data_IF_658496134606
#
_entry.id   IF_658496134606
#
_cell.length_a   1.000
_cell.length_b   1.000
_cell.length_c   1.000
_cell.angle_alpha   90.00
_cell.angle_beta   90.00
_cell.angle_gamma   90.00
#
_symmetry.space_group_name_H-M   'P 1'
#
loop_
_entity.id
_entity.type
_entity.pdbx_description
1 polymer ?
#
# COMPACT_ATOMS: atom_id res chain seq x y z
N UNK A 1 -11.44 -10.39 9.60
CA UNK A 1 -10.54 -9.97 8.66
C UNK A 1 -9.40 -10.48 8.38
N UNK A 2 -9.36 -11.28 9.64
CA UNK A 2 -7.92 -12.85 9.54
C UNK A 2 -7.70 -13.29 8.29
N UNK A 3 -8.28 -13.60 7.28
CA UNK A 3 -8.03 -13.75 5.70
C UNK A 3 -7.01 -12.65 4.95
N UNK A 4 -7.46 -11.54 5.15
CA UNK A 4 -6.44 -10.47 4.55
C UNK A 4 -5.41 -10.41 5.25
N UNK A 5 -4.98 -10.30 6.80
CA UNK A 5 -4.03 -10.56 7.42
C UNK A 5 -2.90 -11.47 6.56
N UNK A 6 -3.25 -12.69 6.97
CA UNK A 6 -2.66 -14.07 6.55
C UNK A 6 -1.76 -13.36 5.40
N UNK A 7 -2.56 -13.38 4.29
CA UNK A 7 -2.18 -13.22 2.92
C UNK A 7 -1.33 -11.59 2.53
N UNK A 8 -1.45 -10.61 3.40
CA UNK A 8 -0.46 -10.11 3.76
C UNK A 8 0.65 -10.25 3.95
N UNK A 9 0.70 -10.73 5.29
CA UNK A 9 1.86 -11.07 6.36
C UNK A 9 2.63 -12.26 5.60
N UNK A 10 1.72 -12.88 4.63
CA UNK A 10 2.74 -14.18 3.84
C UNK A 10 3.40 -13.10 2.35
N UNK A 11 2.69 -12.66 2.04
CA UNK A 11 3.38 -11.13 0.78
C UNK A 11 4.71 -10.97 1.34
N UNK A 12 4.70 -10.52 2.87
CA UNK A 12 6.23 -10.26 3.13
C UNK A 12 7.32 -11.35 2.96
N UNK A 13 6.95 -12.26 4.09
CA UNK A 13 7.68 -13.79 4.45
C UNK A 13 8.17 -14.62 3.11
N UNK A 14 7.37 -14.37 2.21
CA UNK A 14 7.54 -15.17 0.90
C UNK A 14 7.96 -14.69 -0.16
N UNK A 15 7.82 -13.37 -0.61
CA UNK A 15 7.86 -12.63 -1.75
C UNK A 15 9.12 -11.45 -1.36
N UNK A 16 9.35 -11.19 -0.03
CA UNK A 16 9.93 -9.95 0.33
C UNK A 16 9.61 -8.44 -0.02
N UNK A 17 8.20 -8.80 -0.31
CA UNK A 17 7.26 -7.22 -0.42
C UNK A 17 7.40 -6.47 0.29
N UNK A 18 7.45 -5.21 0.32
CA UNK A 18 7.45 -3.76 1.16
C UNK A 18 5.89 -3.51 1.50
N UNK A 19 5.52 -3.00 3.07
CA UNK A 19 4.66 -2.35 3.17
C UNK A 19 4.07 -1.21 2.29
N UNK A 20 3.06 -1.49 1.44
CA UNK A 20 3.06 -0.16 0.49
C UNK A 20 2.11 1.31 1.57
N UNK A 21 2.03 0.94 2.64
CA UNK A 21 1.46 1.81 3.11
C UNK A 21 1.93 2.59 4.24
N UNK A 22 1.64 4.08 4.31
CA UNK A 22 2.48 5.28 4.91
C UNK A 22 1.44 5.89 6.24
N UNK A 23 0.09 5.77 6.18
CA UNK A 23 -0.82 6.58 7.04
C UNK A 23 -0.54 6.08 8.34
N UNK A 24 -0.21 4.75 8.62
CA UNK A 24 -0.18 3.67 9.61
C UNK A 24 1.10 4.40 10.59
N UNK A 25 0.96 4.35 12.08
CA UNK A 25 1.94 4.96 13.08
C UNK A 25 2.78 4.09 13.35
N UNK A 26 3.86 4.39 12.52
CA UNK A 26 4.97 3.45 13.14
C UNK A 26 6.54 3.97 14.01
N UNK A 27 6.92 2.73 14.39
CA UNK A 27 8.26 3.49 15.48
C UNK A 27 9.58 3.37 14.86
N UNK A 28 9.17 3.60 13.42
CA UNK A 28 10.90 3.55 12.75
C UNK A 28 10.79 5.49 12.78
N UNK A 29 12.17 6.08 12.74
CA UNK A 29 12.56 7.09 12.29
C UNK A 29 12.61 7.27 11.04
N UNK A 30 11.85 8.29 10.85
CA UNK A 30 11.97 8.60 9.31
C UNK A 30 13.85 8.55 9.01
N UNK A 31 14.27 7.83 8.12
CA UNK A 31 15.32 8.49 7.50
C UNK A 31 15.79 9.96 7.30
N UNK A 32 17.03 10.80 7.62
CA UNK A 32 16.33 11.81 7.36
C UNK A 32 16.74 12.29 5.87
N UNK A 33 15.73 12.79 4.98
CA UNK A 33 15.22 12.77 3.52
C UNK A 33 16.61 13.11 2.83
N UNK A 34 17.58 13.39 3.18
CA UNK A 34 19.13 13.31 2.26
C UNK A 34 19.62 12.11 1.87
N UNK A 35 19.09 11.00 2.74
CA UNK A 35 19.88 9.88 2.65
C UNK A 35 19.36 8.23 1.35
N UNK A 36 17.85 9.10 1.04
CA UNK A 36 16.15 8.18 1.16
C UNK A 36 17.52 6.66 0.03
N UNK A 37 17.65 6.02 0.04
CA UNK A 37 18.10 4.77 -0.36
C UNK A 37 17.22 4.14 -1.28
N UNK A 38 17.63 3.45 -2.81
CA UNK A 38 16.49 2.36 -3.30
C UNK A 38 16.51 1.10 -2.11
N UNK A 39 15.23 0.88 -1.86
CA UNK A 39 14.53 0.00 -1.21
C UNK A 39 15.33 -1.05 -1.85
N UNK A 40 15.28 -2.41 -1.39
CA UNK A 40 15.47 -4.16 -2.19
C UNK A 40 14.00 -4.66 -2.23
N UNK A 41 12.97 -4.01 -1.65
CA UNK A 41 11.73 -4.83 -1.85
C UNK A 41 11.24 -4.35 -2.95
N UNK A 42 10.88 -5.77 -4.16
CA UNK A 42 10.50 -5.18 -5.65
C UNK A 42 9.11 -4.48 -5.79
N UNK A 43 8.20 -4.18 -4.89
CA UNK A 43 6.98 -3.60 -4.83
C UNK A 43 7.09 -1.50 -4.49
N UNK A 44 8.49 -1.29 -3.97
CA UNK A 44 8.24 0.12 -3.65
C UNK A 44 9.96 -0.05 -4.39
N UNK A 45 9.94 1.72 -4.78
CA UNK A 45 11.29 2.44 -5.04
C UNK A 45 11.24 3.75 -4.25
N UNK A 46 12.25 4.61 -4.34
CA UNK A 46 12.37 5.89 -4.51
C UNK A 46 13.13 6.61 -5.81
N UNK A 47 12.88 6.01 -6.87
CA UNK A 47 12.87 6.23 -8.08
C UNK A 47 11.76 7.05 -8.47
N UNK A 48 11.17 7.71 -9.01
CA UNK A 48 9.57 8.61 -9.79
C UNK A 48 9.38 8.02 -10.93
N UNK A 49 10.77 7.44 -11.06
CA UNK A 49 10.20 7.16 -12.87
C UNK A 49 10.04 5.29 -13.02
N UNK A 50 9.83 4.92 -12.01
CA UNK A 50 9.41 3.40 -11.51
C UNK A 50 10.53 2.42 -12.09
N UNK A 51 12.01 2.49 -11.90
CA UNK A 51 12.72 1.85 -12.42
C UNK A 51 12.39 0.10 -12.60
N UNK A 52 12.17 0.10 -11.17
CA UNK A 52 12.57 -1.75 -10.85
C UNK A 52 11.57 -2.42 -11.64
N UNK A 53 9.95 -1.60 -11.97
CA UNK A 53 8.92 -2.30 -13.07
C UNK A 53 8.61 -1.49 -14.02
N UNK A 54 9.54 -0.80 -14.62
CA UNK A 54 9.62 -0.10 -16.20
C UNK A 54 8.74 -1.17 -16.97
N UNK A 55 9.22 -1.97 -16.98
CA UNK A 55 9.01 -2.76 -17.72
C UNK A 55 7.26 -3.69 -17.93
N UNK A 56 6.41 -3.15 -15.93
CA UNK A 56 5.61 -3.12 -16.01
C UNK A 56 4.61 -1.80 -16.84
N UNK A 57 5.04 -0.64 -16.38
CA UNK A 57 4.35 0.50 -16.52
C UNK A 57 3.59 0.89 -17.81
N UNK A 58 2.38 1.09 -17.60
CA UNK A 58 0.88 1.50 -18.59
C UNK A 58 1.28 2.42 -19.35
N UNK A 59 1.60 1.99 -21.00
CA UNK A 59 1.93 3.13 -21.89
C UNK A 59 0.99 4.45 -21.50
N UNK A 60 1.81 5.27 -21.54
CA UNK A 60 1.19 7.04 -21.73
C UNK A 60 0.90 7.28 -19.87
N UNK A 61 1.20 6.67 -19.13
CA UNK A 61 1.00 6.93 -17.58
C UNK A 61 1.92 7.95 -17.00
N UNK A 62 1.62 8.90 -16.67
CA UNK A 62 2.10 9.89 -15.84
C UNK A 62 2.95 9.55 -14.97
N UNK A 63 4.56 9.73 -14.73
CA UNK A 63 5.19 9.68 -13.22
C UNK A 63 6.05 10.72 -13.33
N UNK A 64 5.72 11.01 -11.18
CA UNK A 64 5.07 10.35 -11.27
C UNK A 64 3.15 10.13 -11.11
N UNK A 65 2.76 8.78 -10.99
CA UNK A 65 0.99 8.83 -11.25
C UNK A 65 0.42 9.73 -10.27
N UNK A 66 -0.16 10.39 -10.90
CA UNK A 66 -1.55 11.25 -9.92
C UNK A 66 -2.91 10.18 -9.22
N UNK A 67 -3.29 10.47 -7.99
CA UNK A 67 -4.25 9.76 -7.36
C UNK A 67 -4.54 10.59 -6.29
N UNK A 68 -6.05 9.76 -6.04
CA UNK A 68 -6.62 10.93 -4.63
C UNK A 68 -5.84 10.95 -3.37
N UNK A 69 -4.73 11.39 -3.16
CA UNK A 69 -3.72 11.20 -2.07
C UNK A 69 -4.38 12.32 -1.02
N UNK A 70 -4.97 13.29 -1.05
CA UNK A 70 -5.51 14.29 -0.04
C UNK A 70 -6.58 13.63 0.58
N UNK A 71 -7.40 13.21 -0.15
CA UNK A 71 -8.83 12.64 0.09
C UNK A 71 -8.51 11.32 0.59
N UNK A 72 -7.62 10.58 0.47
CA UNK A 72 -6.88 9.24 1.18
C UNK A 72 -6.63 9.62 2.27
N UNK A 73 -5.79 10.78 2.59
CA UNK A 73 -5.13 10.98 3.70
C UNK A 73 -5.97 11.65 4.72
N UNK A 74 -6.87 12.63 4.33
CA UNK A 74 -8.26 13.04 5.22
C UNK A 74 -8.98 11.75 5.76
N UNK A 75 -9.32 10.69 5.06
CA UNK A 75 -9.89 9.86 5.23
C UNK A 75 -9.08 9.05 6.72
N UNK A 76 -8.31 8.44 6.15
CA UNK A 76 -7.09 7.81 6.86
C UNK A 76 -7.24 8.85 8.11
N UNK A 77 -6.83 9.93 8.45
CA UNK A 77 -6.83 11.24 9.62
C UNK A 77 -8.24 10.43 10.22
N UNK A 78 -9.28 11.10 9.83
CA UNK A 78 -10.67 10.81 10.25
C UNK A 78 -10.46 9.15 11.40
N UNK A 79 -10.39 8.16 10.25
CA UNK A 79 -10.48 6.24 10.55
C UNK A 79 -9.56 6.67 11.86
N UNK A 80 -7.88 6.61 11.96
CA UNK A 80 -7.31 7.10 13.14
C UNK A 80 -7.61 7.44 14.24
N UNK A 81 -8.34 8.80 14.02
CA UNK A 81 -9.24 9.51 15.43
C UNK A 81 -10.13 9.10 15.79
N UNK A 82 -11.04 8.01 15.04
CA UNK A 82 -11.75 7.30 15.76
C UNK A 82 -11.81 5.52 15.95
N UNK A 83 -10.25 4.97 15.53
CA UNK A 83 -9.61 4.30 16.36
C UNK A 83 -9.34 4.52 17.13
N UNK A 84 -8.58 5.79 17.91
CA UNK A 84 -7.58 6.17 19.15
C UNK A 84 -8.77 6.08 20.18
N UNK A 85 -10.27 6.38 19.89
CA UNK A 85 -11.31 7.31 21.09
C UNK A 85 -11.65 5.61 20.78
N UNK A 86 -12.00 4.54 20.02
CA UNK A 86 -12.68 3.31 20.66
C UNK A 86 -11.72 2.55 21.40
N UNK A 87 -10.51 2.59 21.54
CA UNK A 87 -9.03 1.74 22.39
C UNK A 87 -9.22 2.65 23.33
N UNK A 88 -9.45 3.97 23.62
CA UNK A 88 -8.91 4.63 25.04
C UNK A 88 -10.43 4.73 25.85
N UNK A 89 -11.48 4.50 24.97
CA UNK A 89 -13.07 4.00 25.85
C UNK A 89 -12.91 2.48 26.34
N UNK A 90 -11.73 1.83 25.43
CA UNK A 90 -12.18 -0.10 25.73
C UNK A 90 -13.49 -0.59 25.01
N UNK A 91 -14.00 0.17 24.23
CA UNK A 91 -15.28 -0.64 23.47
C UNK A 91 -15.23 -1.44 22.75
N UNK A 92 -15.77 -2.53 22.39
CA UNK A 92 -15.93 -3.68 22.49
C UNK A 92 -15.13 -4.10 20.93
N UNK A 93 -14.72 -4.54 20.50
CA UNK A 93 -13.54 -5.02 19.27
C UNK A 93 -14.85 -5.11 17.87
N UNK A 94 -15.96 -5.59 18.27
CA UNK A 94 -17.02 -5.64 16.95
C UNK A 94 -17.08 -4.26 16.48
N UNK A 95 -16.68 -3.33 17.33
CA UNK A 95 -16.81 -1.86 16.86
C UNK A 95 -15.68 -1.32 16.14
N UNK A 96 -15.05 -2.09 16.42
CA UNK A 96 -13.13 -2.02 16.18
C UNK A 96 -13.92 -2.27 14.46
N UNK A 97 -13.93 -4.11 14.12
CA UNK A 97 -14.60 -4.41 13.27
C UNK A 97 -15.62 -3.89 12.17
N UNK A 98 -16.52 -2.99 12.66
CA UNK A 98 -17.17 -2.08 12.03
C UNK A 98 -16.55 -1.12 11.29
N UNK A 99 -16.19 -0.32 12.09
CA UNK A 99 -14.77 0.69 11.63
C UNK A 99 -13.77 0.15 10.61
N UNK A 100 -13.46 -1.33 10.92
CA UNK A 100 -12.67 -1.75 9.71
C UNK A 100 -13.10 -1.93 8.20
N UNK A 101 -14.61 -1.99 8.51
CA UNK A 101 -15.61 -2.40 7.51
C UNK A 101 -15.95 -1.37 6.33
N UNK A 102 -16.45 0.02 7.32
CA UNK A 102 -16.26 1.30 6.67
C UNK A 102 -15.24 1.68 5.78
N UNK A 103 -13.76 1.78 6.79
CA UNK A 103 -12.97 2.16 6.12
C UNK A 103 -12.91 1.27 5.13
N UNK A 104 -13.04 0.02 4.78
CA UNK A 104 -12.72 -1.06 3.28
C UNK A 104 -13.53 -0.51 2.33
N UNK A 105 -15.55 -0.14 2.73
CA UNK A 105 -16.12 0.36 2.10
C UNK A 105 -15.47 1.47 1.32
N UNK A 106 -15.26 2.75 1.99
CA UNK A 106 -15.28 4.09 1.35
C UNK A 106 -13.55 3.89 0.45
N UNK A 107 -12.41 2.91 1.07
CA UNK A 107 -11.36 3.34 0.47
C UNK A 107 -11.27 2.09 -0.63
N UNK A 108 -12.29 1.25 -0.60
CA UNK A 108 -12.69 0.49 -2.31
C UNK A 108 -13.15 1.81 -2.89
N UNK A 109 -13.92 2.34 -2.56
CA UNK A 109 -14.84 2.90 -3.47
C UNK A 109 -13.52 4.51 -4.02
N UNK A 110 -13.15 4.75 -3.09
CA UNK A 110 -12.25 6.27 -3.27
C UNK A 110 -10.54 5.61 -4.25
N UNK A 111 -10.71 4.69 -4.57
CA UNK A 111 -9.16 4.07 -4.78
C UNK A 111 -9.65 3.54 -6.07
N UNK A 112 -11.12 2.62 -5.78
CA UNK A 112 -11.22 1.72 -7.60
C UNK A 112 -12.01 2.94 -8.48
N UNK A 113 -12.67 4.24 -7.93
CA UNK A 113 -12.75 4.75 -8.73
C UNK A 113 -11.74 6.19 -9.00
N UNK A 114 -10.55 6.30 -8.69
CA UNK A 114 -9.67 7.05 -8.94
C UNK A 114 -8.74 6.90 -10.49
N UNK A 115 -8.38 8.11 -10.68
CA UNK A 115 -7.70 8.48 -12.19
C UNK A 115 -6.21 6.74 -11.95
N UNK A 116 -6.13 6.40 -13.45
CA UNK A 116 -5.56 5.31 -13.37
C UNK A 116 -5.76 4.32 -12.33
N UNK A 117 -6.98 3.93 -11.91
CA UNK A 117 -6.80 2.69 -10.99
C UNK A 117 -6.36 1.29 -12.11
N UNK A 118 -6.29 0.42 -11.28
CA UNK A 118 -5.96 -0.65 -11.94
C UNK A 118 -4.65 -0.89 -13.05
N UNK A 119 -4.20 0.77 -13.66
CA UNK A 119 -2.68 0.76 -14.36
C UNK A 119 -1.59 0.54 -13.22
N UNK A 120 -0.51 0.45 -14.09
CA UNK A 120 0.73 0.55 -13.35
C UNK A 120 1.66 1.58 -13.64
N UNK A 121 1.97 2.53 -12.77
CA UNK A 121 2.57 3.72 -12.42
C UNK A 121 3.50 3.81 -11.27
N UNK A 122 3.79 4.92 -10.97
CA UNK A 122 4.93 5.25 -9.59
C UNK A 122 3.74 5.79 -8.55
N UNK A 123 2.85 5.77 -7.70
CA UNK A 123 2.11 6.13 -6.94
C UNK A 123 2.62 6.85 -5.81
N UNK A 124 3.08 7.79 -5.21
CA UNK A 124 3.52 8.13 -4.31
C UNK A 124 3.16 7.96 -2.72
N UNK A 125 3.85 7.74 -1.59
CA UNK A 125 3.04 7.07 -0.77
C UNK A 125 3.56 5.24 -0.71
N UNK A 126 4.89 5.01 -0.05
CA UNK A 126 5.03 3.40 0.17
C UNK A 126 5.81 3.78 1.51
N UNK A 127 6.19 2.25 2.42
CA UNK A 127 7.07 2.02 3.12
C UNK A 127 7.59 2.95 4.47
N UNK A 128 5.88 3.38 5.26
CA UNK A 128 5.58 3.97 5.86
C UNK A 128 5.94 5.80 5.92
N UNK A 129 5.84 6.26 4.03
CA UNK A 129 6.77 7.54 4.24
C UNK A 129 5.88 8.11 3.23
N UNK A 130 5.35 8.97 3.82
CA UNK A 130 4.35 9.65 3.13
C UNK A 130 4.85 10.28 1.74
N UNK A 131 5.96 10.83 1.47
CA UNK A 131 7.14 11.19 0.04
C UNK A 131 7.90 10.49 -0.12
N UNK A 132 8.29 11.17 -1.45
CA UNK A 132 9.62 10.14 -2.04
C UNK A 132 10.12 8.67 -2.04
N UNK A 133 8.98 7.70 -1.74
CA UNK A 133 8.82 6.40 -1.87
C UNK A 133 7.79 6.33 -2.75
N UNK A 134 7.77 5.42 -3.85
CA UNK A 134 6.71 4.76 -4.66
C UNK A 134 6.09 3.69 -4.41
N UNK A 135 4.45 3.23 -4.56
CA UNK A 135 4.33 1.59 -5.05
C UNK A 135 3.66 2.20 -6.47
N UNK A 136 3.78 0.37 -7.20
CA UNK A 136 3.06 0.16 -8.28
C UNK A 136 2.07 0.56 -8.67
N UNK A 137 0.81 0.43 -7.77
CA UNK A 137 -0.20 0.48 -8.01
C UNK A 137 -1.48 1.51 -6.92
N UNK A 138 -2.63 2.30 -7.48
CA UNK A 138 -3.26 2.54 -6.43
C UNK A 138 -3.75 2.25 -5.25
N UNK A 139 -3.54 1.06 -5.72
CA UNK A 139 -4.22 -0.12 -4.67
C UNK A 139 -3.20 -1.61 -4.77
N UNK A 140 -3.10 -2.11 -3.63
CA UNK A 140 -2.82 -3.47 -3.08
C UNK A 140 -2.88 -4.05 -2.32
N UNK A 141 -3.34 -5.55 -1.86
CA UNK A 141 -3.01 -6.04 -0.69
C UNK A 141 -1.99 -5.36 0.13
N UNK A 142 -0.80 -5.17 -0.32
CA UNK A 142 -0.20 -4.40 0.31
C UNK A 142 0.11 -3.29 0.91
N UNK A 143 -1.42 -2.28 0.80
CA UNK A 143 -1.57 -0.87 0.80
C UNK A 143 -2.57 -1.00 1.40
N UNK A 144 -4.25 -1.75 1.13
CA UNK A 144 -5.34 -1.21 1.83
C UNK A 144 -5.70 -2.69 2.20
N UNK A 145 -6.82 -2.95 3.36
CA UNK A 145 -7.89 -3.94 3.64
C UNK A 145 -8.39 -4.29 2.47
N UNK A 146 -8.89 -3.66 1.22
CA UNK A 146 -9.57 -3.37 0.13
C UNK A 146 -9.73 -5.11 -0.47
N UNK A 147 -10.23 -5.71 -0.84
CA UNK A 147 -10.60 -7.05 -1.61
C UNK A 147 -10.15 -6.66 -3.28
N UNK A 148 -8.88 -5.99 -3.35
CA UNK A 148 -8.13 -6.13 -4.67
C UNK A 148 -7.11 -6.93 -5.06
N UNK A 149 -6.58 -7.67 -3.96
CA UNK A 149 -5.63 -8.91 -4.03
C UNK A 149 -4.08 -7.73 -4.50
N UNK A 150 -2.87 -8.78 -4.73
CA UNK A 150 -1.99 -8.17 -5.13
C UNK A 150 -1.75 -7.44 -6.49
N UNK A 151 -0.89 -6.02 -6.36
CA UNK A 151 -0.70 -5.46 -7.95
C UNK A 151 0.02 -6.12 -8.55
N UNK A 152 -0.04 -5.67 -9.68
CA UNK A 152 0.70 -7.01 -10.55
C UNK A 152 2.55 -6.90 -10.31
N UNK A 153 3.19 -5.92 -9.47
CA UNK A 153 4.36 -6.35 -9.24
C UNK A 153 4.57 -7.17 -8.24
N UNK A 154 3.49 -7.09 -7.32
CA UNK A 154 3.79 -8.09 -6.02
C UNK A 154 3.35 -9.32 -6.98
N UNK A 155 2.64 -9.54 -7.43
CA UNK A 155 1.78 -10.93 -8.13
C UNK A 155 3.09 -11.41 -8.91
N UNK A 156 4.13 -10.50 -10.13
CA UNK A 156 5.28 -10.89 -10.87
C UNK A 156 6.55 -11.56 -9.28
N UNK A 157 6.41 -10.53 -8.35
CA UNK A 157 7.34 -10.89 -7.67
C UNK A 157 7.27 -12.30 -7.07
N UNK A 158 6.14 -12.38 -6.74
CA UNK A 158 5.71 -14.16 -6.11
C UNK A 158 5.61 -14.92 -6.67
N UNK A 159 5.31 -14.40 -8.36
CA UNK A 159 5.45 -15.64 -9.33
C UNK A 159 6.94 -15.87 -9.25
N UNK A 160 7.97 -15.28 -9.35
CA UNK A 160 9.32 -15.29 -9.78
C UNK A 160 9.88 -16.23 -8.32
N UNK A 161 9.40 -16.07 -6.87
CA UNK A 161 9.76 -16.58 -6.22
C UNK A 161 9.39 -18.25 -6.32
N UNK A 162 8.22 -18.21 -6.54
CA UNK A 162 7.81 -20.07 -6.69
C UNK A 162 8.70 -20.64 -7.83
N UNK A 163 8.94 -19.49 -8.79
CA UNK A 163 9.67 -19.97 -9.99
C UNK A 163 10.81 -20.40 -9.74
N UNK A 164 11.49 -19.70 -8.48
CA UNK A 164 12.85 -20.31 -8.26
C UNK A 164 12.82 -21.34 -7.32
N UNK A 165 12.04 -21.86 -6.74
CA UNK A 165 11.90 -22.71 -5.17
C UNK A 165 11.28 -24.14 -6.26
N UNK A 166 10.32 -23.84 -7.29
CA UNK A 166 9.74 -25.04 -7.77
C UNK A 166 9.78 -25.77 -8.92
N UNK A 167 11.20 -25.63 -9.51
CA UNK A 167 11.87 -25.76 -10.66
C UNK A 167 13.02 -26.70 -10.69
#
# INVERSE_FOLDING_TARGET
FTPYVFVHEFGHHFAGLADEYYTSPVAYQAAAAAERPEPWEPNATADPQAAKWRGLVSPGIPLPTPWPKEEFEAAQRDIQARRRKIREEKRPEAEMEALFREERERMSQLLGSAPYAGQVGAFEGAIYEAHGYYRPQVDCTMFTRDEVGFCAVCRRAIERVIALYAR
#
